data_IF_991906682572
#
_entry.id   IF_991906682572
#
_cell.length_a   1.000
_cell.length_b   1.000
_cell.length_c   1.000
_cell.angle_alpha   90.00
_cell.angle_beta   90.00
_cell.angle_gamma   90.00
#
_symmetry.space_group_name_H-M   'P 1'
#
loop_
_entity.id
_entity.type
_entity.pdbx_description
1 polymer ?
#
# COMPACT_ATOMS: atom_id res chain seq x y z
N UNK A 1 -1.69 -5.99 16.82
CA UNK A 1 -2.76 -4.62 18.05
C UNK A 1 -3.11 -3.44 16.99
N UNK A 2 -3.83 -2.46 16.88
CA UNK A 2 -4.43 -1.84 15.91
C UNK A 2 -3.80 -0.72 15.79
N UNK A 3 -2.52 -0.02 16.02
CA UNK A 3 -1.38 0.84 16.06
C UNK A 3 0.08 0.20 15.99
N UNK A 4 0.28 -1.48 15.99
CA UNK A 4 1.92 -1.91 16.11
C UNK A 4 2.40 -1.27 14.42
N UNK A 5 3.23 -1.13 14.91
CA UNK A 5 4.64 -1.02 13.67
C UNK A 5 5.18 -2.40 13.20
N UNK A 6 5.46 -2.18 11.61
CA UNK A 6 6.22 -3.60 11.80
C UNK A 6 7.45 -3.30 11.62
N UNK A 7 8.01 -2.22 11.45
CA UNK A 7 9.10 -1.35 11.78
C UNK A 7 9.16 -0.66 13.25
N UNK A 8 9.69 -1.11 14.22
CA UNK A 8 9.72 -0.60 15.68
C UNK A 8 10.64 0.52 15.90
N UNK A 9 11.76 1.11 15.18
CA UNK A 9 12.70 2.25 15.28
C UNK A 9 11.91 3.41 15.61
N UNK A 10 10.82 3.59 14.57
CA UNK A 10 9.50 4.96 14.74
C UNK A 10 8.94 4.76 16.05
N UNK A 11 8.86 3.54 16.60
CA UNK A 11 8.18 3.38 18.26
C UNK A 11 9.01 3.69 19.07
N UNK A 12 10.24 3.62 19.29
CA UNK A 12 10.94 3.87 19.98
C UNK A 12 11.55 2.31 20.95
N UNK A 13 10.81 1.41 20.05
CA UNK A 13 11.33 0.24 20.82
C UNK A 13 10.70 -0.16 22.48
N UNK A 14 9.71 1.03 22.62
CA UNK A 14 8.99 0.85 23.64
C UNK A 14 8.13 -0.46 24.29
N UNK A 15 7.41 -1.05 23.34
CA UNK A 15 6.86 -2.57 23.90
C UNK A 15 7.51 -3.56 23.21
N UNK A 16 8.93 -4.57 23.13
CA UNK A 16 8.92 -5.72 21.99
C UNK A 16 8.41 -6.24 22.77
N UNK A 17 8.30 -7.78 22.37
CA UNK A 17 8.26 -9.27 22.78
C UNK A 17 9.33 -9.20 23.70
N UNK A 18 8.95 -9.66 24.60
CA UNK A 18 10.41 -10.06 25.78
C UNK A 18 9.75 -11.10 26.39
N UNK A 19 11.05 -11.84 27.06
CA UNK A 19 10.66 -13.32 27.77
C UNK A 19 10.68 -12.49 29.29
N UNK A 20 11.12 -11.73 30.05
CA UNK A 20 10.34 -11.30 30.64
C UNK A 20 8.70 -10.48 30.95
N UNK A 21 8.12 -10.55 31.72
CA UNK A 21 6.30 -10.41 31.58
C UNK A 21 6.39 -9.05 32.44
N UNK A 22 7.09 -9.01 33.52
CA UNK A 22 7.38 -7.68 33.78
C UNK A 22 8.27 -6.50 33.20
N UNK A 23 8.55 -6.60 32.34
CA UNK A 23 9.44 -5.54 31.32
C UNK A 23 8.15 -4.43 31.14
N UNK A 24 8.93 -2.92 30.97
CA UNK A 24 8.28 -2.03 30.94
C UNK A 24 7.78 -1.77 29.39
N UNK A 25 6.47 -2.08 29.28
CA UNK A 25 5.88 -1.94 28.01
C UNK A 25 4.80 -0.54 28.42
N UNK A 26 5.41 0.35 27.00
CA UNK A 26 4.73 2.01 27.15
C UNK A 26 4.70 2.35 25.88
N UNK A 27 3.25 3.21 25.54
CA UNK A 27 3.61 3.78 24.15
C UNK A 27 4.00 4.19 22.93
N UNK A 28 5.44 4.84 24.22
CA UNK A 28 6.68 5.48 22.82
C UNK A 28 5.58 6.24 21.82
N UNK A 29 6.15 6.11 20.49
CA UNK A 29 5.07 7.08 18.79
C UNK A 29 4.31 6.42 18.84
N UNK A 30 3.81 5.84 19.26
CA UNK A 30 1.99 4.61 19.34
C UNK A 30 1.25 5.87 19.58
N UNK A 31 -0.07 6.22 18.73
CA UNK A 31 -0.78 6.91 18.50
C UNK A 31 -2.15 5.86 20.34
N UNK A 32 -1.78 7.50 20.61
CA UNK A 32 -3.02 7.22 21.92
C UNK A 32 -4.36 6.66 21.78
N UNK A 33 -5.10 7.40 20.86
CA UNK A 33 -6.36 6.24 20.22
C UNK A 33 -6.56 6.06 19.40
N UNK A 34 -7.08 5.26 18.79
CA UNK A 34 -6.73 4.70 17.08
C UNK A 34 -8.44 4.10 16.57
N UNK A 35 -9.22 4.95 15.89
CA UNK A 35 -10.13 4.58 15.32
C UNK A 35 -10.08 3.40 13.96
N UNK A 36 -10.41 2.25 14.41
CA UNK A 36 -10.74 1.30 13.54
C UNK A 36 -12.09 1.67 12.49
N UNK A 37 -11.77 2.15 11.26
CA UNK A 37 -12.54 2.51 10.67
C UNK A 37 -12.96 1.51 9.58
N UNK A 38 -14.77 1.60 9.92
CA UNK A 38 -15.40 0.51 8.53
C UNK A 38 -16.32 0.99 7.62
N UNK A 39 -16.78 2.06 8.04
CA UNK A 39 -17.28 3.09 7.15
C UNK A 39 -16.22 4.49 6.78
N UNK A 40 -16.74 5.05 5.11
CA UNK A 40 -16.42 6.52 5.50
C UNK A 40 -16.43 7.58 6.54
N UNK A 41 -18.11 7.09 6.70
CA UNK A 41 -18.63 7.82 8.25
C UNK A 41 -17.53 7.98 9.32
N UNK A 42 -16.98 6.93 9.67
CA UNK A 42 -15.82 6.82 10.79
C UNK A 42 -14.81 7.68 10.66
N UNK A 43 -14.43 7.55 9.31
CA UNK A 43 -13.30 8.37 8.95
C UNK A 43 -13.84 9.61 8.97
N UNK A 44 -14.36 10.19 8.40
CA UNK A 44 -15.25 11.77 8.16
C UNK A 44 -15.22 12.25 9.84
N UNK A 45 -15.93 11.57 10.87
CA UNK A 45 -16.20 11.57 12.20
C UNK A 45 -15.03 11.86 13.17
N UNK A 46 -13.63 10.97 12.72
CA UNK A 46 -12.34 11.05 13.23
C UNK A 46 -11.50 12.24 12.70
N UNK A 47 -11.85 12.74 11.52
CA UNK A 47 -11.59 14.12 10.87
C UNK A 47 -11.75 14.85 11.55
N UNK A 48 -13.26 15.12 12.23
CA UNK A 48 -14.24 16.17 12.42
C UNK A 48 -13.87 16.32 14.56
N UNK A 49 -13.25 15.15 15.05
CA UNK A 49 -13.15 14.96 16.05
C UNK A 49 -11.98 15.56 16.42
N UNK A 50 -10.94 15.14 15.11
CA UNK A 50 -9.82 15.61 15.47
C UNK A 50 -9.38 17.17 15.16
N UNK A 51 -10.00 18.16 14.69
CA UNK A 51 -9.98 19.18 14.27
C UNK A 51 -10.50 20.11 15.56
N UNK A 52 -12.05 19.60 16.10
CA UNK A 52 -12.81 20.19 16.87
C UNK A 52 -11.32 20.02 18.30
N UNK A 53 -10.94 19.29 18.86
CA UNK A 53 -10.23 18.90 19.74
C UNK A 53 -8.74 19.27 19.75
N UNK A 54 -8.26 19.32 18.46
CA UNK A 54 -6.83 20.05 18.19
C UNK A 54 -6.22 18.89 18.30
N UNK A 55 -6.31 17.36 17.88
CA UNK A 55 -5.12 16.96 17.97
C UNK A 55 -4.73 16.37 16.40
N UNK A 56 -3.41 15.88 16.81
CA UNK A 56 -2.86 15.32 15.44
C UNK A 56 -3.19 14.30 15.17
N UNK A 57 -3.58 14.07 13.72
CA UNK A 57 -4.40 13.19 12.78
C UNK A 57 -3.43 12.51 12.54
N UNK A 58 -3.41 10.84 12.59
CA UNK A 58 -2.77 10.07 11.29
C UNK A 58 -3.41 8.76 10.60
N UNK A 59 -3.28 9.01 9.60
CA UNK A 59 -3.62 8.17 8.94
C UNK A 59 -2.96 6.78 8.57
N UNK A 60 -3.55 5.60 8.78
CA UNK A 60 -3.01 4.18 8.91
C UNK A 60 -3.48 3.31 8.42
N UNK A 61 -2.68 2.41 7.81
CA UNK A 61 -3.33 1.04 6.98
C UNK A 61 -2.61 -0.31 7.85
N UNK A 62 -1.78 -1.41 7.16
CA UNK A 62 -1.24 -2.11 7.77
C UNK A 62 0.18 -1.54 8.55
N UNK A 63 0.37 -0.33 9.05
CA UNK A 63 1.50 0.08 9.92
C UNK A 63 3.23 -0.50 9.01
N UNK A 64 3.29 -0.71 7.45
CA UNK A 64 4.39 -1.05 6.58
C UNK A 64 4.74 0.56 6.38
N UNK A 65 4.83 1.47 7.18
CA UNK A 65 5.68 1.99 6.15
C UNK A 65 7.10 2.92 7.38
N UNK A 66 7.87 2.69 6.18
CA UNK A 66 9.50 2.47 6.89
C UNK A 66 10.04 3.97 7.15
N UNK A 67 9.06 5.06 7.31
CA UNK A 67 9.36 6.06 7.52
C UNK A 67 9.09 6.81 8.97
N UNK A 68 7.99 5.71 9.84
CA UNK A 68 7.08 6.15 10.77
C UNK A 68 6.12 7.24 10.40
N UNK A 69 5.76 7.42 9.58
CA UNK A 69 4.60 8.08 8.65
C UNK A 69 3.18 7.25 9.00
N UNK A 70 2.86 6.41 9.54
CA UNK A 70 1.32 5.95 10.18
C UNK A 70 1.76 5.93 11.07
N UNK A 71 2.83 6.37 12.10
CA UNK A 71 2.38 6.59 13.82
C UNK A 71 2.93 7.90 14.17
N UNK A 72 2.94 8.18 15.82
CA UNK A 72 2.73 9.57 15.90
C UNK A 72 2.30 9.92 17.68
N UNK A 73 3.65 10.07 18.02
CA UNK A 73 3.07 10.49 19.68
C UNK A 73 2.19 11.61 20.07
N UNK A 74 1.47 10.89 20.88
CA UNK A 74 0.07 12.11 21.38
C UNK A 74 -1.03 12.08 20.22
N UNK A 75 -0.56 11.45 19.11
CA UNK A 75 -1.80 11.00 17.69
C UNK A 75 -2.91 10.28 18.34
N UNK A 76 -4.22 11.08 17.48
CA UNK A 76 -5.14 10.37 17.09
C UNK A 76 -4.67 9.04 15.36
N UNK A 77 -5.11 7.77 15.71
CA UNK A 77 -4.83 7.21 14.51
C UNK A 77 -6.02 6.79 13.61
N UNK A 78 -6.22 7.13 12.31
CA UNK A 78 -7.29 6.58 11.56
C UNK A 78 -6.91 5.01 10.70
N UNK A 79 -7.53 3.93 11.13
CA UNK A 79 -6.66 2.91 10.64
C UNK A 79 -7.94 2.51 9.59
N UNK A 80 -7.20 2.13 8.15
CA UNK A 80 -8.54 2.17 7.49
C UNK A 80 -8.60 1.03 6.73
N UNK A 81 -8.15 -0.12 7.55
CA UNK A 81 -7.65 -1.76 7.34
C UNK A 81 -8.95 -2.92 7.18
N UNK A 82 -9.72 -2.05 7.85
CA UNK A 82 -10.89 -2.55 7.66
C UNK A 82 -11.42 -3.20 6.15
N UNK A 83 -11.35 -1.66 5.48
CA UNK A 83 -11.84 -1.70 4.06
C UNK A 83 -11.42 -2.57 3.13
N UNK A 84 -12.09 -3.77 2.96
CA UNK A 84 -11.51 -5.48 2.57
C UNK A 84 -12.31 -5.47 1.31
N UNK A 85 -13.20 -4.27 0.69
CA UNK A 85 -14.06 -4.66 -0.17
C UNK A 85 -13.19 -5.01 -1.66
N UNK A 86 -13.32 -6.27 -2.37
CA UNK A 86 -12.61 -6.10 -3.95
C UNK A 86 -14.01 -6.22 -4.75
N UNK A 87 -13.98 -5.45 -6.22
CA UNK A 87 -14.85 -5.48 -7.04
C UNK A 87 -13.85 -5.69 -8.30
N UNK A 88 -14.23 -6.66 -9.32
CA UNK A 88 -13.63 -7.05 -10.58
C UNK A 88 -14.33 -6.46 -11.76
N UNK A 89 -14.09 -5.68 -12.42
CA UNK A 89 -14.61 -4.97 -13.69
C UNK A 89 -14.21 -5.84 -15.05
N UNK A 90 -15.03 -6.28 -16.09
CA UNK A 90 -14.41 -6.71 -17.17
C UNK A 90 -14.11 -5.87 -18.07
N UNK A 91 -15.10 -4.39 -18.23
CA UNK A 91 -14.88 -3.71 -18.98
C UNK A 91 -15.27 -2.25 -18.08
N UNK A 92 -14.13 -1.58 -17.73
CA UNK A 92 -14.18 -0.15 -17.61
C UNK A 92 -14.40 0.67 -18.35
N UNK A 93 -16.01 1.47 -17.79
CA UNK A 93 -16.53 2.51 -18.64
C UNK A 93 -16.69 3.64 -17.63
N UNK A 94 -15.87 3.78 -16.52
CA UNK A 94 -15.33 4.60 -15.88
C UNK A 94 -14.76 6.18 -16.45
N UNK A 95 -14.26 7.11 -15.72
CA UNK A 95 -13.60 8.41 -15.86
C UNK A 95 -12.11 8.08 -16.75
N UNK A 96 -11.74 8.77 -17.58
CA UNK A 96 -10.68 8.52 -18.78
C UNK A 96 -11.16 7.90 -19.38
N UNK A 97 -9.84 7.26 -20.89
CA UNK A 97 -9.90 7.19 -21.96
C UNK A 97 -9.71 5.80 -21.60
N UNK A 98 -9.62 5.37 -20.78
CA UNK A 98 -8.92 3.67 -20.51
C UNK A 98 -10.28 3.18 -21.02
N UNK A 99 -10.37 2.01 -21.21
CA UNK A 99 -11.60 0.74 -21.78
C UNK A 99 -10.28 -0.92 -21.41
N UNK A 100 -11.19 -0.73 -20.95
CA UNK A 100 -10.42 -2.80 -20.34
C UNK A 100 -10.51 -3.35 -18.75
N UNK A 101 -9.93 -4.16 -18.63
CA UNK A 101 -10.30 -5.29 -16.79
C UNK A 101 -9.81 -3.81 -16.03
N UNK A 102 -10.89 -3.71 -15.16
CA UNK A 102 -10.03 -3.43 -13.82
C UNK A 102 -10.51 -3.99 -12.44
N UNK A 103 -9.54 -3.27 -11.44
CA UNK A 103 -9.95 -4.16 -9.79
C UNK A 103 -10.41 -2.64 -9.02
N UNK A 104 -11.76 -2.20 -8.17
CA UNK A 104 -11.59 -1.68 -6.88
C UNK A 104 -11.66 -2.24 -6.09
N UNK A 105 -10.29 -1.65 -4.97
CA UNK A 105 -10.12 -2.38 -4.21
C UNK A 105 -10.18 -0.64 -2.54
N UNK A 106 -10.73 -1.38 -1.71
CA UNK A 106 -10.68 -0.72 -0.74
C UNK A 106 -9.28 -1.04 -0.10
N UNK A 107 -9.68 0.72 0.64
CA UNK A 107 -7.72 1.06 1.03
C UNK A 107 -7.53 0.12 2.22
N UNK A 108 -7.92 -1.10 2.55
CA UNK A 108 -7.28 -1.94 3.56
C UNK A 108 -6.39 -3.23 2.78
N UNK A 109 -7.28 -3.17 1.66
CA UNK A 109 -6.68 -4.68 0.78
C UNK A 109 -5.42 -4.84 0.05
N UNK A 110 -4.80 -5.45 0.44
CA UNK A 110 -3.79 -5.94 0.84
C UNK A 110 -3.36 -6.58 -0.39
N UNK A 111 -1.62 -6.47 -1.27
CA UNK A 111 -1.78 -6.60 -2.83
C UNK A 111 -1.49 -8.29 -2.93
N UNK A 112 -1.55 -8.75 -1.99
CA UNK A 112 -1.46 -10.60 -1.86
C UNK A 112 -2.59 -10.82 -2.36
N UNK A 113 -3.72 -10.09 -1.44
CA UNK A 113 -5.34 -10.92 -1.42
C UNK A 113 -5.69 -10.48 -2.39
N UNK A 114 -5.27 -9.09 -3.28
CA UNK A 114 -6.30 -8.75 -4.75
C UNK A 114 -5.40 -9.74 -6.02
N UNK A 115 -3.68 -10.34 -5.78
CA UNK A 115 -3.55 -10.90 -6.90
C UNK A 115 -3.84 -12.09 -6.78
N UNK A 116 -4.20 -13.00 -5.47
CA UNK A 116 -4.82 -13.98 -5.44
C UNK A 116 -6.23 -14.06 -6.30
N UNK A 117 -7.27 -13.26 -5.61
CA UNK A 117 -8.47 -12.85 -6.52
C UNK A 117 -8.22 -12.67 -7.92
N UNK A 118 -7.42 -12.09 -8.60
CA UNK A 118 -6.80 -11.71 -9.93
C UNK A 118 -6.51 -13.26 -10.61
N UNK A 119 -5.67 -13.64 -9.94
CA UNK A 119 -5.17 -15.30 -10.88
C UNK A 119 -6.29 -16.20 -10.49
N UNK A 120 -7.46 -16.19 -9.48
CA UNK A 120 -8.38 -17.18 -10.00
C UNK A 120 -9.56 -16.79 -10.89
N UNK A 121 -9.14 -15.61 -11.88
CA UNK A 121 -10.03 -15.72 -12.89
C UNK A 121 -9.67 -16.47 -14.10
N UNK A 122 -10.56 -16.55 -15.01
CA UNK A 122 -10.14 -17.33 -16.32
C UNK A 122 -10.48 -16.20 -17.62
N UNK A 123 -9.23 -16.19 -18.01
CA UNK A 123 -8.11 -16.44 -17.88
C UNK A 123 -7.90 -15.26 -16.52
N UNK A 124 -6.55 -15.83 -16.01
CA UNK A 124 -6.05 -15.44 -14.93
C UNK A 124 -5.54 -13.61 -15.20
N UNK A 125 -5.49 -13.19 -14.24
CA UNK A 125 -5.52 -11.64 -14.19
C UNK A 125 -4.11 -11.16 -13.49
N UNK A 126 -3.72 -10.23 -13.37
CA UNK A 126 -2.49 -9.46 -12.72
C UNK A 126 -2.74 -8.15 -12.34
N UNK A 127 -2.29 -7.40 -11.56
CA UNK A 127 -2.20 -6.00 -11.37
C UNK A 127 -0.92 -5.43 -11.10
N UNK A 128 -0.42 -4.37 -11.59
CA UNK A 128 0.78 -4.21 -10.90
C UNK A 128 0.53 -3.11 -9.16
N UNK A 129 1.88 -4.08 -8.74
CA UNK A 129 1.61 -3.78 -7.49
C UNK A 129 2.86 -2.60 -6.80
N UNK A 130 4.02 -2.75 -7.81
CA UNK A 130 5.08 -1.43 -7.49
C UNK A 130 6.78 -1.83 -6.83
N UNK A 131 6.51 -2.88 -6.41
CA UNK A 131 7.95 -3.38 -6.00
C UNK A 131 8.90 -3.64 -7.49
N UNK A 132 8.94 -3.96 -8.17
CA UNK A 132 9.86 -4.33 -9.02
C UNK A 132 10.10 -2.81 -10.40
N UNK A 133 10.92 -1.85 -10.32
CA UNK A 133 11.26 -1.09 -11.51
C UNK A 133 11.52 -1.78 -12.90
N UNK A 134 11.76 -2.91 -13.03
CA UNK A 134 12.38 -3.75 -14.04
C UNK A 134 10.32 -4.25 -14.79
N UNK A 135 9.49 -4.37 -14.36
CA UNK A 135 8.46 -4.87 -14.73
C UNK A 135 7.41 -4.05 -15.54
N UNK A 136 8.02 -2.71 -15.90
CA UNK A 136 7.06 -1.79 -16.70
C UNK A 136 5.94 -1.49 -16.05
N UNK A 137 6.01 -0.06 -15.84
CA UNK A 137 4.90 0.94 -15.20
C UNK A 137 4.67 0.82 -13.60
N UNK A 138 4.72 1.84 -12.65
CA UNK A 138 3.81 2.18 -11.51
C UNK A 138 2.65 1.60 -11.17
N UNK A 139 1.80 1.17 -9.82
CA UNK A 139 0.59 1.48 -9.75
C UNK A 139 -0.26 2.59 -9.70
N UNK A 140 0.36 3.58 -9.93
CA UNK A 140 0.34 5.11 -9.95
C UNK A 140 0.33 5.05 -11.48
N UNK A 141 0.49 4.91 -12.45
CA UNK A 141 0.26 4.45 -13.73
C UNK A 141 -0.94 3.84 -14.11
N UNK A 142 -1.32 2.70 -13.16
CA UNK A 142 -2.54 2.19 -13.70
C UNK A 142 -3.81 2.42 -13.11
N UNK A 143 -3.78 3.71 -11.95
CA UNK A 143 -4.72 4.14 -11.31
C UNK A 143 -6.00 4.96 -12.44
N UNK A 144 -6.90 4.70 -12.24
CA UNK A 144 -8.23 4.82 -13.26
C UNK A 144 -9.04 6.16 -11.87
N UNK A 145 -8.93 5.78 -10.66
CA UNK A 145 -10.50 6.74 -10.16
C UNK A 145 -10.08 6.06 -8.36
N UNK A 146 -9.92 7.00 -7.63
CA UNK A 146 -9.75 7.01 -5.82
C UNK A 146 -11.19 7.36 -5.48
N UNK A 147 -12.42 6.58 -4.41
CA UNK A 147 -13.05 7.39 -3.92
C UNK A 147 -11.98 7.97 -2.20
N UNK A 148 -12.32 9.03 -2.43
CA UNK A 148 -12.05 9.75 -1.11
C UNK A 148 -12.45 10.51 -0.06
N UNK A 149 -12.10 10.95 1.48
CA UNK A 149 -12.54 11.67 2.48
C UNK A 149 -11.92 13.21 2.28
N UNK A 150 -12.24 13.87 2.12
CA UNK A 150 -11.16 15.12 2.35
C UNK A 150 -11.05 15.39 4.04
N UNK A 151 -10.26 16.74 3.81
CA UNK A 151 -9.87 17.19 5.13
C UNK A 151 -11.23 17.88 5.63
N UNK A 152 -11.98 18.51 4.69
CA UNK A 152 -13.17 19.20 5.29
C UNK A 152 -14.38 17.83 5.84
N UNK A 153 -14.23 16.28 5.10
CA UNK A 153 -15.10 15.59 5.49
C UNK A 153 -15.99 14.96 4.73
N UNK A 154 -15.64 15.47 3.44
CA UNK A 154 -16.71 15.66 2.51
C UNK A 154 -16.44 14.17 1.33
N UNK A 155 -16.95 13.40 1.43
CA UNK A 155 -16.68 12.24 0.25
C UNK A 155 -16.84 12.93 -0.97
N UNK A 156 -15.85 12.46 -2.15
CA UNK A 156 -15.07 12.73 -3.74
C UNK A 156 -15.10 11.92 -3.69
N UNK A 157 -15.22 11.62 -5.34
CA UNK A 157 -14.68 10.81 -6.47
C UNK A 157 -13.76 11.79 -6.91
N UNK A 158 -11.62 10.87 -7.15
CA UNK A 158 -11.10 11.97 -7.61
C UNK A 158 -10.64 10.94 -9.11
N UNK A 159 -10.95 11.57 -10.31
CA UNK A 159 -10.03 10.79 -11.38
C UNK A 159 -9.85 11.47 -12.16
N UNK A 160 -9.87 11.11 -13.76
CA UNK A 160 -9.49 12.20 -15.10
C UNK A 160 -10.86 13.13 -15.26
N UNK A 161 -11.69 12.66 -14.66
CA UNK A 161 -12.81 13.99 -15.42
C UNK A 161 -13.55 14.73 -14.15
N UNK A 162 -13.27 14.61 -12.98
CA UNK A 162 -13.48 15.20 -11.74
C UNK A 162 -12.33 15.16 -10.97
N UNK A 163 -12.31 16.08 -10.26
CA UNK A 163 -11.14 16.34 -9.82
C UNK A 163 -10.09 16.14 -9.58
N UNK A 164 -9.63 16.28 -11.26
CA UNK A 164 -8.00 15.95 -11.84
C UNK A 164 -7.25 16.21 -10.85
N UNK A 165 -7.20 17.54 -10.30
CA UNK A 165 -6.13 17.97 -9.55
C UNK A 165 -5.34 17.09 -7.91
N UNK A 166 -6.71 16.36 -7.17
CA UNK A 166 -6.27 15.62 -6.48
C UNK A 166 -6.01 14.18 -6.97
N UNK A 167 -6.54 13.84 -8.08
CA UNK A 167 -6.32 12.43 -9.08
C UNK A 167 -4.82 12.56 -9.23
N UNK A 168 -4.64 13.90 -9.54
CA UNK A 168 -2.93 13.80 -10.02
C UNK A 168 -1.68 13.93 -8.44
N UNK A 169 -2.73 14.55 -8.05
CA UNK A 169 -1.98 14.62 -6.55
C UNK A 169 -1.29 13.01 -5.73
N UNK A 170 -2.41 12.05 -5.68
CA UNK A 170 -3.03 10.54 -5.48
C UNK A 170 -1.81 9.88 -6.17
N UNK A 171 -1.38 10.08 -6.94
CA UNK A 171 -0.90 9.16 -7.89
C UNK A 171 0.59 9.62 -8.07
N UNK A 172 1.43 9.22 -6.98
CA UNK A 172 2.90 9.54 -6.75
C UNK A 172 3.21 10.80 -5.92
N UNK A 173 2.18 11.54 -5.31
CA UNK A 173 2.65 12.52 -4.30
C UNK A 173 2.64 11.95 -3.02
N UNK A 174 2.61 11.31 -3.07
CA UNK A 174 2.86 10.25 -1.43
C UNK A 174 1.63 10.66 -0.31
N UNK A 175 2.00 10.06 0.95
CA UNK A 175 0.68 9.38 1.52
C UNK A 175 0.50 10.79 2.38
N UNK A 176 -0.95 10.42 2.78
CA UNK A 176 -1.42 11.26 4.04
C UNK A 176 -1.40 12.75 3.95
N UNK A 177 -0.92 13.06 2.87
CA UNK A 177 -0.80 14.67 2.50
C UNK A 177 -2.11 15.83 1.45
N UNK A 178 -2.81 14.19 0.78
CA UNK A 178 -4.35 15.08 0.26
C UNK A 178 -5.54 15.37 0.39
N UNK A 179 -5.89 13.64 0.85
CA UNK A 179 -7.12 12.83 1.34
C UNK A 179 -6.82 11.33 1.92
N UNK A 180 -8.18 11.01 2.65
CA UNK A 180 -7.95 9.72 2.64
C UNK A 180 -8.86 8.76 1.88
N UNK A 181 -7.77 8.02 1.24
CA UNK A 181 -8.27 6.72 0.50
C UNK A 181 -9.54 6.16 1.16
N UNK A 182 -10.42 5.52 0.26
CA UNK A 182 -11.26 4.61 0.84
C UNK A 182 -11.19 3.50 0.07
N UNK A 183 -11.55 4.02 -1.41
CA UNK A 183 -11.60 2.62 -2.09
C UNK A 183 -10.56 3.59 -3.88
N UNK A 184 -9.98 2.85 -4.31
CA UNK A 184 -9.32 2.46 -5.54
C UNK A 184 -9.45 1.87 -6.47
N UNK A 185 -9.52 2.66 -7.91
CA UNK A 185 -9.44 1.76 -8.80
C UNK A 185 -8.51 1.52 -9.96
N UNK A 186 -7.87 0.05 -10.44
CA UNK A 186 -6.86 0.43 -11.05
C UNK A 186 -7.02 -0.65 -12.09
N UNK A 187 -6.16 -0.33 -13.40
CA UNK A 187 -6.15 -1.14 -14.62
C UNK A 187 -5.65 -3.00 -14.27
N UNK A 188 -5.66 -3.44 -14.33
CA UNK A 188 -5.72 -4.91 -14.51
C UNK A 188 -5.45 -5.74 -16.24
N UNK A 189 -4.25 -6.61 -15.71
CA UNK A 189 -4.13 -6.97 -17.04
C UNK A 189 -4.12 -8.57 -17.22
N UNK A 190 -3.69 -9.65 -18.44
CA UNK A 190 -4.35 -10.67 -18.36
C UNK A 190 -2.79 -10.92 -18.05
N UNK A 191 -2.73 -12.30 -17.08
CA UNK A 191 -1.27 -12.81 -16.45
C UNK A 191 -0.69 -13.31 -17.84
N UNK A 192 0.62 -13.35 -17.96
CA UNK A 192 1.47 -14.19 -19.46
C UNK A 192 2.01 -14.69 -18.49
N UNK A 193 3.01 -16.03 -18.82
CA UNK A 193 4.12 -16.86 -18.59
C UNK A 193 4.94 -16.08 -18.87
N UNK A 194 5.32 -16.15 -17.01
CA UNK A 194 6.97 -15.54 -16.59
C UNK A 194 7.57 -16.34 -16.79
N UNK A 195 9.14 -16.55 -16.33
CA UNK A 195 10.47 -17.09 -16.27
C UNK A 195 11.34 -16.33 -15.53
N UNK A 196 11.51 -16.64 -14.42
CA UNK A 196 12.70 -15.81 -13.15
C UNK A 196 13.58 -16.89 -12.99
N UNK A 197 14.74 -16.46 -12.86
CA UNK A 197 15.51 -17.09 -11.94
C UNK A 197 16.89 -16.32 -11.16
N UNK A 198 17.15 -17.00 -9.98
CA UNK A 198 17.67 -16.27 -8.86
C UNK A 198 19.00 -16.97 -8.77
N UNK A 199 19.98 -15.82 -9.83
CA UNK A 199 21.68 -16.03 -9.14
C UNK A 199 22.03 -15.62 -7.83
N UNK A 200 22.34 -16.58 -7.32
CA UNK A 200 23.40 -16.05 -5.71
C UNK A 200 24.76 -16.54 -6.19
N UNK A 201 25.62 -15.97 -5.93
CA UNK A 201 27.02 -16.08 -5.96
C UNK A 201 27.33 -15.63 -4.63
N UNK A 202 27.74 -16.77 -4.10
CA UNK A 202 28.53 -16.30 -2.35
C UNK A 202 29.89 -16.10 -2.86
N UNK A 203 30.22 -15.11 -2.44
CA UNK A 203 32.15 -14.72 -2.48
C UNK A 203 32.40 -14.72 -1.87
N UNK A 204 32.33 -15.95 -0.35
CA UNK A 204 33.26 -15.77 0.74
C UNK A 204 33.60 -17.30 0.16
N UNK A 205 33.61 -17.67 -0.55
CA UNK A 205 34.19 -19.21 -0.67
C UNK A 205 35.21 -18.91 -2.16
N UNK A 206 35.35 -18.39 -2.66
CA UNK A 206 36.25 -17.99 -3.75
C UNK A 206 36.98 -16.44 -3.54
N UNK A 207 38.01 -15.97 -3.08
CA UNK A 207 38.93 -15.17 -3.82
C UNK A 207 39.28 -14.99 -5.31
N UNK A 208 38.66 -15.87 -6.09
CA UNK A 208 39.65 -16.23 -7.45
C UNK A 208 38.73 -15.61 -8.09
N UNK A 209 39.02 -13.85 -8.98
CA UNK A 209 37.99 -13.00 -9.37
C UNK A 209 37.56 -13.41 -11.26
N UNK A 210 39.00 -14.16 -11.79
CA UNK A 210 38.59 -14.47 -13.24
C UNK A 210 37.88 -15.65 -13.32
N UNK A 211 37.70 -17.10 -12.32
CA UNK A 211 36.40 -17.95 -12.18
C UNK A 211 34.90 -17.19 -11.83
N UNK A 212 35.00 -15.86 -10.98
CA UNK A 212 33.77 -15.29 -11.07
C UNK A 212 33.41 -14.62 -12.46
N UNK A 213 33.94 -14.15 -13.13
CA UNK A 213 34.09 -13.54 -14.40
C UNK A 213 33.73 -14.58 -15.81
N UNK A 214 34.56 -15.54 -15.51
CA UNK A 214 34.18 -16.71 -16.50
C UNK A 214 32.49 -17.20 -16.53
N UNK A 215 32.28 -17.15 -15.04
CA UNK A 215 30.79 -18.13 -14.74
C UNK A 215 29.68 -16.84 -15.25
N UNK A 216 29.82 -15.85 -15.16
CA UNK A 216 28.85 -14.29 -15.46
C UNK A 216 28.80 -14.41 -17.11
N UNK A 217 29.79 -14.40 -17.75
CA UNK A 217 30.48 -14.17 -18.95
C UNK A 217 30.24 -15.44 -20.50
N UNK A 218 29.68 -16.39 -19.37
CA UNK A 218 29.59 -18.02 -20.54
C UNK A 218 27.62 -17.28 -20.50
N UNK A 219 27.34 -17.13 -21.77
CA UNK A 219 26.28 -17.39 -22.72
C UNK A 219 25.26 -18.46 -22.22
N UNK A 220 24.65 -19.18 -21.29
CA UNK A 220 23.99 -20.34 -21.28
C UNK A 220 23.59 -20.96 -22.55
N UNK A 221 23.90 -22.25 -23.06
CA UNK A 221 23.44 -22.86 -24.06
C UNK A 221 21.68 -23.47 -23.77
N UNK A 222 20.75 -23.01 -24.15
CA UNK A 222 19.53 -23.54 -23.86
C UNK A 222 19.78 -24.79 -24.82
N UNK A 223 19.06 -26.06 -23.84
CA UNK A 223 18.70 -27.24 -24.20
C UNK A 223 17.35 -27.65 -23.54
#
# INVERSE_FOLDING_TARGET
MPAAGLWTYFTNDTCRPTSNPTDTCTLGYYPVLVIMAKTADHIKAGIQFANRNNLRLIMRNTGHDFLGRSVGWGALAINTHSFQSVNLTKNWSGAGRYTGSAITVGAGVQAGAALKMLNAQSPPGIVVTGECATVGGFLADTALEFDVVTAGGSYATANANKNSDPFWALRGGGPASFAVIVSASYKTFTDLPSSGTMLNINTTHTTNYPQLRQAVSTPGTED
#
